data_IF_267123845076
#
_entry.id   IF_267123845076
#
_cell.length_a   1.000
_cell.length_b   1.000
_cell.length_c   1.000
_cell.angle_alpha   90.00
_cell.angle_beta   90.00
_cell.angle_gamma   90.00
#
_symmetry.space_group_name_H-M   'P 1'
#
loop_
_entity.id
_entity.type
_entity.pdbx_description
1 polymer ?
#
# COMPACT_ATOMS: atom_id res chain seq x y z
N UNK A 1 17.43 9.15 -7.84
CA UNK A 1 16.91 8.76 -8.06
C UNK A 1 17.27 7.05 -7.21
N UNK A 2 15.83 6.19 -6.90
CA UNK A 2 16.07 4.72 -6.48
C UNK A 2 16.82 3.81 -7.60
N UNK A 3 18.06 3.15 -7.34
CA UNK A 3 18.52 2.51 -8.30
C UNK A 3 17.50 1.40 -8.64
N UNK A 4 17.31 1.13 -9.97
CA UNK A 4 16.71 0.18 -9.99
C UNK A 4 17.00 -1.15 -9.36
N UNK A 5 18.12 -1.69 -9.31
CA UNK A 5 18.45 -2.49 -8.25
C UNK A 5 17.65 -2.81 -6.88
N UNK A 6 17.07 -1.74 -6.27
CA UNK A 6 16.01 -1.48 -5.15
C UNK A 6 14.57 -1.96 -5.29
N UNK A 7 14.41 -1.45 -6.65
CA UNK A 7 13.25 -1.70 -7.19
C UNK A 7 13.00 -3.20 -7.55
N UNK A 8 13.56 -3.96 -8.33
CA UNK A 8 13.64 -5.43 -8.45
C UNK A 8 13.93 -6.62 -7.17
N UNK A 9 14.40 -5.85 -6.29
CA UNK A 9 14.65 -6.48 -5.23
C UNK A 9 13.28 -6.51 -4.28
N UNK A 10 12.73 -5.57 -4.30
CA UNK A 10 11.39 -5.14 -3.96
C UNK A 10 10.46 -5.79 -4.06
N UNK A 11 10.20 -6.03 -5.49
CA UNK A 11 8.76 -6.24 -6.67
C UNK A 11 9.90 -7.68 -7.37
N UNK A 12 10.69 -8.14 -7.23
CA UNK A 12 11.00 -9.30 -8.04
C UNK A 12 11.39 -9.04 -9.39
N UNK A 13 11.47 -10.01 -10.17
CA UNK A 13 11.24 -10.15 -11.63
C UNK A 13 9.99 -9.00 -12.63
N UNK A 14 10.24 -8.35 -13.87
CA UNK A 14 9.73 -8.05 -14.95
C UNK A 14 8.91 -8.88 -15.02
N UNK A 15 7.46 -8.09 -15.09
CA UNK A 15 6.00 -8.83 -16.03
C UNK A 15 5.70 -8.25 -17.00
N UNK A 16 5.46 -9.41 -18.03
CA UNK A 16 5.13 -8.62 -19.17
C UNK A 16 3.56 -7.83 -19.01
N UNK A 17 3.46 -6.89 -19.78
CA UNK A 17 2.42 -6.34 -19.92
C UNK A 17 2.06 -5.73 -21.54
N UNK A 18 0.90 -5.50 -21.87
CA UNK A 18 0.50 -5.95 -23.83
C UNK A 18 -0.04 -3.78 -23.43
N UNK A 19 0.00 -3.41 -24.80
CA UNK A 19 -0.63 -2.46 -25.15
C UNK A 19 -1.59 -2.69 -26.61
N UNK A 20 -2.61 -1.90 -26.25
CA UNK A 20 -3.76 -1.82 -27.30
C UNK A 20 -4.20 -0.28 -27.84
N UNK A 21 -5.25 -0.93 -28.64
CA UNK A 21 -6.06 0.68 -29.23
C UNK A 21 -6.96 1.32 -28.30
N UNK A 22 -6.95 2.21 -27.59
CA UNK A 22 -7.51 3.14 -26.53
C UNK A 22 -7.70 4.11 -27.03
N UNK A 23 -8.98 5.15 -25.86
CA UNK A 23 -8.91 6.59 -25.92
C UNK A 23 -7.50 6.82 -24.74
N UNK A 24 -7.12 7.93 -24.80
CA UNK A 24 -6.54 8.55 -23.25
C UNK A 24 -6.73 10.07 -23.58
N UNK A 25 -6.73 10.38 -22.14
CA UNK A 25 -7.03 11.88 -21.90
C UNK A 25 -5.83 12.17 -20.94
N UNK A 26 -5.01 12.73 -21.71
CA UNK A 26 -3.15 13.18 -21.16
C UNK A 26 -3.12 14.09 -20.76
N UNK A 27 -2.75 14.74 -19.86
CA UNK A 27 -2.26 16.17 -19.05
C UNK A 27 -1.03 16.46 -19.45
N UNK A 28 -0.27 15.23 -19.61
CA UNK A 28 1.23 15.60 -19.67
C UNK A 28 1.51 14.06 -20.47
N UNK A 29 1.41 14.25 -21.83
CA UNK A 29 1.67 13.39 -23.15
C UNK A 29 2.94 13.36 -23.59
N UNK A 30 3.99 13.94 -22.83
CA UNK A 30 5.29 14.08 -23.06
C UNK A 30 6.04 13.20 -22.13
N UNK A 31 5.09 12.72 -21.00
CA UNK A 31 5.75 11.69 -20.04
C UNK A 31 5.00 10.24 -20.36
N UNK A 32 3.99 10.48 -21.29
CA UNK A 32 3.29 9.26 -21.67
C UNK A 32 4.09 8.40 -22.45
N UNK A 33 4.32 7.36 -22.06
CA UNK A 33 5.49 6.17 -23.25
C UNK A 33 4.72 5.72 -24.01
N UNK A 34 3.15 5.44 -24.50
CA UNK A 34 2.43 4.37 -25.11
C UNK A 34 1.98 5.36 -26.69
N UNK A 35 2.26 6.76 -26.78
CA UNK A 35 1.16 7.47 -27.43
C UNK A 35 -0.06 7.64 -27.45
N UNK A 36 -0.96 9.06 -27.95
CA UNK A 36 -2.52 9.31 -27.59
C UNK A 36 -3.37 8.01 -27.41
N UNK A 37 -3.31 7.50 -28.55
CA UNK A 37 -4.43 6.39 -28.65
C UNK A 37 -4.11 4.81 -28.44
N UNK A 38 -3.02 5.30 -27.57
CA UNK A 38 -2.67 3.53 -26.90
C UNK A 38 -2.76 3.27 -25.48
N UNK A 39 -3.73 2.30 -25.04
CA UNK A 39 -3.73 2.29 -23.00
C UNK A 39 -2.99 0.52 -23.05
N UNK A 40 -2.42 0.70 -21.99
CA UNK A 40 -1.79 -0.44 -21.24
C UNK A 40 -2.91 -1.11 -21.27
N UNK A 41 -2.59 -2.91 -21.08
CA UNK A 41 -3.47 -4.11 -20.35
C UNK A 41 -2.61 -5.21 -20.23
N UNK A 42 -2.80 -5.52 -18.66
CA UNK A 42 -2.19 -6.86 -17.90
C UNK A 42 -2.94 -8.00 -17.51
N UNK A 43 -3.47 -8.35 -19.13
CA UNK A 43 -4.29 -9.59 -19.28
C UNK A 43 -3.73 -10.76 -20.15
N UNK A 44 -4.78 -11.75 -19.66
CA UNK A 44 -3.57 -13.00 -20.80
C UNK A 44 -5.00 -12.96 -22.19
N UNK A 45 -4.01 -12.88 -22.90
CA UNK A 45 -4.27 -12.80 -24.33
C UNK A 45 -3.95 -13.85 -25.47
N UNK A 46 -4.42 -14.45 -26.45
CA UNK A 46 -3.44 -15.34 -27.22
C UNK A 46 -3.41 -14.40 -28.85
N UNK A 47 -3.76 -13.35 -28.71
CA UNK A 47 -3.48 -12.10 -29.27
C UNK A 47 -2.01 -11.99 -29.45
N UNK A 48 -1.88 -11.25 -31.15
CA UNK A 48 -0.31 -10.85 -31.45
C UNK A 48 0.12 -9.21 -30.86
N UNK A 49 -0.15 -9.29 -29.57
CA UNK A 49 0.50 -7.40 -29.30
C UNK A 49 1.61 -7.31 -29.32
N UNK A 50 1.92 -6.08 -28.87
CA UNK A 50 3.40 -5.18 -28.64
C UNK A 50 3.34 -6.01 -27.19
N UNK A 51 4.90 -6.45 -26.44
CA UNK A 51 5.14 -6.90 -25.22
C UNK A 51 6.35 -5.92 -24.78
N UNK A 52 5.74 -5.47 -23.43
CA UNK A 52 6.42 -4.41 -22.77
C UNK A 52 6.80 -5.13 -21.39
N UNK A 53 7.70 -4.38 -20.72
CA UNK A 53 8.28 -5.28 -19.48
C UNK A 53 7.72 -3.94 -18.22
N UNK A 54 7.52 -4.87 -16.64
CA UNK A 54 7.54 -3.44 -15.41
C UNK A 54 7.76 -4.08 -14.31
N UNK A 55 7.89 -3.71 -13.35
CA UNK A 55 7.78 -3.87 -11.55
C UNK A 55 6.50 -4.75 -12.10
N UNK A 56 5.57 -5.21 -11.06
CA UNK A 56 4.64 -5.08 -10.36
C UNK A 56 4.43 -4.18 -8.84
N UNK A 57 2.99 -3.36 -8.69
CA UNK A 57 2.90 -2.44 -7.98
C UNK A 57 1.68 -3.13 -7.67
N UNK A 58 1.41 -3.57 -6.36
CA UNK A 58 0.31 -3.33 -6.12
C UNK A 58 -0.57 -4.50 -6.66
N UNK A 59 -1.77 -4.83 -6.42
CA UNK A 59 -2.81 -5.87 -6.96
C UNK A 59 -2.54 -5.59 -9.02
N UNK A 60 -2.64 -4.17 -8.79
CA UNK A 60 -3.17 -4.17 -10.31
C UNK A 60 -2.98 -3.15 -10.68
N UNK A 61 -1.47 -2.96 -10.59
CA UNK A 61 -0.77 -1.97 -11.55
C UNK A 61 0.94 -2.07 -11.67
N UNK A 62 1.46 -1.64 -12.39
CA UNK A 62 2.84 -1.61 -13.08
C UNK A 62 3.61 -0.65 -13.09
N UNK A 63 4.86 -0.23 -12.70
CA UNK A 63 5.49 0.55 -12.83
C UNK A 63 6.75 0.21 -13.59
N UNK A 64 7.34 1.69 -14.37
CA UNK A 64 8.29 1.27 -15.52
C UNK A 64 9.40 2.26 -14.75
N UNK A 65 10.80 2.17 -15.00
CA UNK A 65 11.77 3.28 -14.47
C UNK A 65 11.87 3.67 -15.62
N UNK A 66 12.02 5.23 -15.47
CA UNK A 66 12.51 5.76 -16.83
C UNK A 66 14.14 5.67 -16.91
N UNK A 67 14.50 5.99 -18.34
CA UNK A 67 15.75 6.60 -18.03
C UNK A 67 16.42 7.67 -17.56
N UNK A 68 15.52 8.59 -17.52
CA UNK A 68 15.84 10.21 -16.47
C UNK A 68 15.94 9.86 -14.91
N UNK A 69 14.97 8.69 -14.78
CA UNK A 69 14.73 7.72 -13.25
C UNK A 69 14.15 8.18 -12.63
N UNK A 70 12.70 8.66 -12.97
CA UNK A 70 11.83 9.08 -12.55
C UNK A 70 10.46 7.79 -12.71
N UNK A 71 9.70 6.97 -11.65
CA UNK A 71 9.00 6.48 -11.69
C UNK A 71 7.65 6.53 -12.72
N UNK A 72 6.93 6.31 -13.57
CA UNK A 72 5.67 5.83 -13.73
C UNK A 72 4.95 4.90 -13.87
N UNK A 73 3.95 5.26 -13.28
CA UNK A 73 3.02 4.23 -12.19
C UNK A 73 1.42 4.11 -13.29
N UNK A 74 1.72 2.77 -14.06
CA UNK A 74 -0.17 2.95 -14.56
C UNK A 74 -0.88 1.97 -13.63
N UNK A 75 -2.06 2.04 -13.54
CA UNK A 75 -2.77 1.96 -12.24
C UNK A 75 -4.35 1.35 -12.47
N UNK A 76 -4.50 0.37 -12.46
CA UNK A 76 -5.61 -0.13 -12.72
C UNK A 76 -5.89 -0.84 -14.10
N UNK A 77 -4.80 -1.78 -14.58
CA UNK A 77 -4.72 -2.08 -15.78
C UNK A 77 -5.02 -3.38 -15.95
N UNK A 78 -5.14 -4.12 -15.10
CA UNK A 78 -5.62 -5.55 -14.86
C UNK A 78 -4.79 -6.04 -14.33
N UNK A 79 -4.55 -7.52 -13.79
CA UNK A 79 -3.73 -8.16 -12.75
C UNK A 79 -3.17 -9.06 -13.32
N UNK A 80 -1.78 -9.57 -12.69
CA UNK A 80 -0.80 -10.31 -12.91
C UNK A 80 -0.96 -11.86 -12.70
N UNK A 81 -1.76 -12.33 -11.71
CA UNK A 81 -2.20 -13.51 -11.29
C UNK A 81 -2.85 -14.46 -11.96
N UNK A 82 -2.25 -15.81 -12.73
CA UNK A 82 -2.82 -16.52 -13.74
C UNK A 82 -4.03 -17.04 -13.60
N UNK A 83 -4.77 -17.47 -12.16
CA UNK A 83 -5.67 -17.92 -11.92
C UNK A 83 -7.05 -17.22 -12.06
N UNK A 84 -6.74 -16.01 -11.36
CA UNK A 84 -8.08 -14.81 -11.65
C UNK A 84 -7.30 -13.36 -12.58
N UNK A 85 -6.98 -13.91 -13.61
CA UNK A 85 -6.59 -13.19 -14.41
C UNK A 85 -7.44 -12.13 -15.68
N UNK A 86 -7.68 -11.33 -15.90
CA UNK A 86 -8.23 -11.14 -16.96
C UNK A 86 -7.94 -11.32 -18.13
N UNK A 87 -8.88 -11.32 -19.39
CA UNK A 87 -8.68 -11.54 -20.33
C UNK A 87 -8.88 -10.69 -21.71
N UNK A 88 -8.06 -10.58 -22.29
CA UNK A 88 -8.59 -9.93 -23.62
C UNK A 88 -8.33 -10.81 -25.00
N UNK A 89 -9.73 -10.87 -25.83
CA UNK A 89 -10.07 -11.83 -27.01
C UNK A 89 -10.68 -10.27 -27.97
N UNK A 90 -10.68 -10.44 -28.99
CA UNK A 90 -11.51 -9.76 -29.96
C UNK A 90 -11.74 -8.61 -29.37
N UNK A 91 -10.83 -7.75 -29.06
CA UNK A 91 -11.02 -6.10 -29.09
C UNK A 91 -12.14 -6.15 -27.86
N UNK A 92 -11.61 -6.64 -26.87
CA UNK A 92 -13.10 -6.63 -25.58
C UNK A 92 -12.42 -7.30 -24.39
N UNK A 93 -12.51 -6.63 -23.45
CA UNK A 93 -11.33 -7.36 -21.76
C UNK A 93 -12.76 -8.12 -21.18
N UNK A 94 -12.17 -9.27 -20.90
CA UNK A 94 -13.26 -10.06 -19.57
C UNK A 94 -13.01 -9.65 -18.57
N UNK A 95 -13.65 -9.68 -17.34
CA UNK A 95 -12.96 -9.56 -15.96
C UNK A 95 -14.26 -9.91 -14.86
N UNK A 96 -14.11 -9.49 -13.59
CA UNK A 96 -15.39 -9.69 -12.48
C UNK A 96 -15.44 -8.46 -11.96
N UNK A 97 -17.14 -8.66 -11.48
CA UNK A 97 -17.71 -7.67 -10.87
C UNK A 97 -17.43 -7.94 -9.68
N UNK A 98 -17.24 -7.90 -8.79
CA UNK A 98 -17.64 -8.45 -6.80
C UNK A 98 -18.45 -7.51 -6.81
N UNK A 99 -19.74 -7.69 -6.52
CA UNK A 99 -20.93 -6.69 -5.49
C UNK A 99 -20.98 -7.07 -4.12
N UNK A 100 -19.86 -7.65 -3.02
CA UNK A 100 -19.79 -7.43 -1.77
C UNK A 100 -18.11 -6.76 -1.01
N UNK A 101 -17.54 -6.52 -2.61
CA UNK A 101 -15.68 -6.06 -1.96
C UNK A 101 -16.41 -4.79 -2.63
N UNK A 102 -16.15 -3.48 -1.71
CA UNK A 102 -15.83 -2.02 -2.00
C UNK A 102 -14.62 -1.78 -2.09
N UNK A 103 -14.04 -0.95 -3.08
CA UNK A 103 -12.92 -0.16 -3.19
C UNK A 103 -13.72 1.26 -2.79
N UNK A 104 -12.93 1.64 -1.40
CA UNK A 104 -13.96 3.34 -1.35
C UNK A 104 -15.93 3.28 -1.40
N UNK A 105 -16.42 4.20 -2.43
CA UNK A 105 -17.94 4.19 -2.16
C UNK A 105 -17.94 2.94 -3.31
N UNK A 106 -17.15 2.56 -4.22
CA UNK A 106 -18.14 1.61 -5.33
C UNK A 106 -17.67 0.29 -5.27
N UNK A 107 -18.14 -0.12 -5.76
CA UNK A 107 -18.38 -1.78 -6.02
C UNK A 107 -17.05 -1.85 -6.97
N UNK A 108 -16.42 -3.34 -6.97
CA UNK A 108 -14.98 -3.40 -7.47
C UNK A 108 -14.94 -4.15 -8.54
N UNK A 109 -14.58 -3.58 -9.93
CA UNK A 109 -14.07 -3.99 -10.94
C UNK A 109 -12.76 -4.67 -11.00
N UNK A 110 -12.54 -5.74 -11.25
CA UNK A 110 -11.10 -6.78 -11.27
C UNK A 110 -10.02 -5.88 -12.29
N UNK A 111 -9.15 -6.01 -11.19
CA UNK A 111 -8.00 -5.12 -12.34
C UNK A 111 -8.17 -3.67 -12.59
N UNK A 112 -9.82 -3.02 -13.04
CA UNK A 112 -9.38 -2.11 -13.90
C UNK A 112 -10.38 -1.01 -12.78
N UNK A 113 -10.50 0.27 -12.61
CA UNK A 113 -10.98 1.02 -12.33
C UNK A 113 -12.51 1.65 -13.08
N UNK A 114 -13.31 2.02 -12.81
CA UNK A 114 -14.29 2.42 -13.36
C UNK A 114 -13.89 3.83 -13.64
N UNK A 115 -15.08 5.01 -15.29
CA UNK A 115 -14.11 5.98 -15.36
C UNK A 115 -14.36 7.09 -13.86
N UNK A 116 -14.97 7.18 -13.24
CA UNK A 116 -15.67 7.99 -12.19
C UNK A 116 -14.18 7.89 -11.20
N UNK A 117 -14.19 6.50 -11.12
CA UNK A 117 -12.97 6.35 -9.64
C UNK A 117 -11.76 6.74 -10.22
N UNK A 118 -11.67 6.66 -11.32
CA UNK A 118 -10.29 7.32 -12.10
C UNK A 118 -9.73 9.06 -12.44
N UNK A 119 -11.45 9.52 -12.63
CA UNK A 119 -11.92 10.67 -12.87
C UNK A 119 -11.31 11.26 -11.22
N UNK A 120 -12.13 11.11 -10.75
CA UNK A 120 -11.82 11.27 -9.25
C UNK A 120 -10.78 11.29 -8.62
N UNK A 121 -9.54 10.67 -8.71
CA UNK A 121 -8.51 10.27 -8.23
C UNK A 121 -7.27 11.09 -9.25
N UNK A 122 -7.64 11.55 -10.14
CA UNK A 122 -6.55 12.38 -11.22
C UNK A 122 -7.44 13.76 -11.02
N UNK A 123 -8.52 14.20 -10.48
CA UNK A 123 -8.52 15.50 -9.87
C UNK A 123 -8.51 15.51 -8.70
N UNK A 124 -8.64 15.00 -7.23
CA UNK A 124 -7.98 14.68 -6.56
C UNK A 124 -6.35 15.10 -6.43
N UNK A 125 -5.39 14.56 -7.27
CA UNK A 125 -3.92 14.69 -7.72
C UNK A 125 -4.01 16.17 -7.75
N UNK A 126 -4.36 16.31 -9.21
CA UNK A 126 -4.38 17.80 -9.65
C UNK A 126 -4.63 19.09 -8.16
N UNK A 127 -5.88 18.99 -7.53
CA UNK A 127 -5.90 20.04 -6.54
C UNK A 127 -4.97 19.45 -5.54
N UNK A 128 -4.77 18.50 -4.80
CA UNK A 128 -3.59 18.67 -3.94
C UNK A 128 -2.09 18.93 -4.36
N UNK A 129 -1.99 19.13 -5.97
CA UNK A 129 -0.56 19.45 -6.23
C UNK A 129 -0.96 21.26 -6.10
N UNK A 130 -2.05 21.62 -6.68
CA UNK A 130 -2.12 22.74 -6.83
C UNK A 130 -1.97 23.65 -5.09
N UNK A 131 -1.89 22.55 -4.13
CA UNK A 131 -1.91 23.20 -2.27
C UNK A 131 -1.24 23.35 -2.00
N UNK A 132 0.22 22.71 -2.72
CA UNK A 132 1.06 22.51 -2.80
C UNK A 132 1.34 20.75 -1.51
N UNK A 133 0.41 20.12 -1.61
CA UNK A 133 0.70 18.92 -0.56
C UNK A 133 1.31 17.89 -1.88
N UNK A 134 2.95 17.02 -1.02
CA UNK A 134 3.25 16.38 -1.87
C UNK A 134 2.71 14.80 -2.19
N UNK A 135 2.12 14.84 -3.47
CA UNK A 135 1.55 13.83 -3.85
C UNK A 135 2.12 13.65 -5.58
N UNK A 136 2.23 12.50 -6.02
CA UNK A 136 2.59 12.38 -7.33
C UNK A 136 1.94 12.69 -8.62
N UNK A 137 2.67 13.23 -9.81
CA UNK A 137 2.93 13.98 -10.64
C UNK A 137 1.65 13.04 -11.56
N UNK A 138 0.10 13.66 -11.58
CA UNK A 138 -0.72 13.14 -12.76
C UNK A 138 -0.79 13.35 -14.32
N UNK A 139 -0.41 12.12 -14.78
CA UNK A 139 0.03 12.03 -16.27
C UNK A 139 -1.20 12.23 -17.42
N UNK A 140 -2.30 11.24 -16.91
CA UNK A 140 -3.56 11.19 -17.25
C UNK A 140 -4.69 10.08 -17.22
N UNK A 141 -5.46 9.87 -18.30
CA UNK A 141 -6.25 8.57 -17.95
C UNK A 141 -6.34 7.48 -19.46
N UNK A 142 -6.66 6.46 -19.33
CA UNK A 142 -6.88 5.61 -20.23
C UNK A 142 -8.32 4.72 -20.19
N UNK A 143 -9.10 5.01 -21.36
CA UNK A 143 -10.04 4.28 -21.09
C UNK A 143 -10.55 2.90 -22.25
N UNK A 144 -11.47 1.99 -21.22
CA UNK A 144 -11.35 0.96 -22.06
C UNK A 144 -12.81 0.72 -22.44
N UNK A 145 -13.41 0.61 -23.51
CA UNK A 145 -14.77 0.70 -24.27
C UNK A 145 -15.74 -0.40 -24.13
N UNK A 146 -15.13 -1.30 -23.89
CA UNK A 146 -15.76 -2.74 -23.92
C UNK A 146 -15.06 -3.40 -22.97
N UNK A 147 -15.10 -3.35 -21.59
CA UNK A 147 -15.47 -4.80 -20.66
C UNK A 147 -16.64 -5.09 -20.42
N UNK A 148 -16.53 -6.55 -20.71
CA UNK A 148 -17.37 -7.40 -20.48
C UNK A 148 -17.29 -8.18 -18.84
N UNK A 149 -18.15 -8.14 -17.87
CA UNK A 149 -18.18 -8.56 -16.92
C UNK A 149 -19.21 -9.78 -16.76
N UNK A 150 -18.49 -10.60 -15.51
CA UNK A 150 -18.56 -11.69 -14.79
C UNK A 150 -19.25 -11.50 -13.44
N UNK A 151 -20.60 -10.83 -13.34
CA UNK A 151 -20.85 -11.24 -11.59
C UNK A 151 -21.03 -12.10 -10.81
N UNK A 152 -19.85 -11.31 -9.83
CA UNK A 152 -19.47 -12.66 -8.49
C UNK A 152 -19.46 -11.54 -7.05
N UNK A 153 -19.83 -12.86 -5.79
CA UNK A 153 -19.66 -11.98 -4.64
C UNK A 153 -18.82 -11.09 -4.48
N UNK A 154 -17.84 -12.27 -4.10
CA UNK A 154 -16.41 -12.03 -3.80
C UNK A 154 -15.52 -12.65 -3.98
N UNK A 155 -14.28 -12.63 -3.43
CA UNK A 155 -12.96 -13.25 -4.41
C UNK A 155 -13.27 -14.91 -3.68
N UNK A 156 -13.84 -14.83 -2.81
CA UNK A 156 -14.20 -16.51 -2.31
C UNK A 156 -14.81 -17.41 -3.12
N UNK A 157 -15.70 -16.62 -3.82
CA UNK A 157 -16.82 -17.31 -4.70
C UNK A 157 -15.97 -17.56 -6.20
N UNK A 158 -15.41 -16.63 -6.50
CA UNK A 158 -14.52 -16.55 -7.49
C UNK A 158 -13.60 -17.56 -7.12
N UNK A 159 -12.45 -17.75 -6.38
CA UNK A 159 -11.74 -18.81 -6.26
C UNK A 159 -12.53 -20.52 -6.19
N UNK A 160 -13.92 -20.80 -5.45
CA UNK A 160 -14.75 -21.49 -5.51
C UNK A 160 -14.77 -21.87 -6.59
N UNK A 161 -15.08 -21.08 -7.96
CA UNK A 161 -16.41 -21.32 -8.95
C UNK A 161 -14.61 -21.90 -10.03
N UNK A 162 -13.04 -21.53 -9.63
CA UNK A 162 -12.60 -21.46 -10.38
C UNK A 162 -11.62 -23.33 -9.75
N UNK A 163 -11.72 -23.39 -8.65
CA UNK A 163 -11.63 -24.88 -7.91
C UNK A 163 -12.37 -25.84 -8.41
N UNK A 164 -13.79 -25.66 -8.72
CA UNK A 164 -15.32 -26.76 -8.94
C UNK A 164 -14.90 -26.74 -10.80
N UNK A 165 -14.96 -25.85 -11.02
CA UNK A 165 -14.87 -25.86 -13.00
C UNK A 165 -13.91 -25.57 -13.66
N UNK A 166 -12.65 -25.43 -12.97
CA UNK A 166 -11.52 -25.04 -13.63
C UNK A 166 -11.45 -23.68 -14.85
N UNK A 167 -11.04 -23.00 -14.97
CA UNK A 167 -10.08 -21.97 -15.53
C UNK A 167 -11.01 -21.81 -17.06
N UNK A 168 -11.15 -23.01 -17.56
CA UNK A 168 -11.89 -23.60 -19.06
C UNK A 168 -13.40 -23.07 -18.47
N UNK A 169 -14.20 -22.78 -17.94
CA UNK A 169 -15.91 -23.35 -17.75
C UNK A 169 -15.62 -21.27 -17.27
N UNK A 170 -14.74 -21.08 -16.53
CA UNK A 170 -14.90 -19.72 -16.01
C UNK A 170 -14.97 -18.81 -17.26
N UNK A 171 -13.79 -18.68 -18.44
CA UNK A 171 -14.01 -18.38 -19.69
C UNK A 171 -15.52 -18.44 -20.32
N UNK A 172 -15.48 -19.62 -20.12
CA UNK A 172 -17.11 -19.22 -20.83
C UNK A 172 -18.21 -18.89 -19.90
N UNK A 173 -18.42 -18.80 -19.18
CA UNK A 173 -19.21 -18.17 -18.00
C UNK A 173 -19.13 -16.36 -18.48
N UNK A 174 -17.58 -16.34 -18.76
CA UNK A 174 -17.53 -14.52 -19.08
C UNK A 174 -17.58 -14.51 -20.70
N UNK A 175 -17.50 -15.24 -21.14
CA UNK A 175 -18.14 -15.40 -23.16
C UNK A 175 -19.43 -15.11 -22.96
N UNK A 176 -20.36 -15.45 -22.09
CA UNK A 176 -21.63 -15.87 -22.05
C UNK A 176 -22.25 -14.84 -21.51
N UNK A 177 -21.46 -13.91 -20.96
CA UNK A 177 -22.00 -12.40 -20.38
C UNK A 177 -22.70 -11.56 -21.27
N UNK A 178 -23.22 -11.01 -20.83
CA UNK A 178 -24.06 -9.80 -21.46
C UNK A 178 -24.29 -8.54 -20.76
N UNK A 179 -23.32 -8.72 -19.50
CA UNK A 179 -23.03 -7.23 -18.78
C UNK A 179 -21.66 -6.65 -19.45
N UNK A 180 -22.05 -5.23 -20.40
CA UNK A 180 -20.73 -4.60 -20.72
C UNK A 180 -20.79 -3.47 -19.57
N UNK A 181 -19.75 -2.81 -19.48
CA UNK A 181 -19.32 -0.98 -18.89
C UNK A 181 -17.86 -0.77 -19.42
N UNK A 182 -17.88 0.65 -19.47
CA UNK A 182 -16.60 1.35 -19.75
C UNK A 182 -15.75 1.06 -18.50
N UNK A 183 -14.28 0.69 -18.81
CA UNK A 183 -13.19 1.07 -17.51
C UNK A 183 -12.85 2.34 -18.01
N UNK A 184 -11.42 2.35 -17.11
CA UNK A 184 -10.72 3.09 -16.60
C UNK A 184 -8.92 2.92 -16.09
N UNK A 185 -8.07 3.42 -16.55
CA UNK A 185 -7.03 3.04 -15.74
C UNK A 185 -5.92 4.90 -15.35
N UNK A 186 -5.38 5.14 -14.42
CA UNK A 186 -4.78 6.44 -14.44
C UNK A 186 -3.58 6.04 -14.57
N UNK A 187 -2.77 7.07 -15.42
CA UNK A 187 -0.92 7.18 -15.12
C UNK A 187 -0.88 8.45 -14.45
N UNK A 188 0.46 8.30 -13.72
CA UNK A 188 1.20 8.88 -12.86
C UNK A 188 2.81 8.79 -12.54
N UNK A 189 3.53 9.71 -12.55
CA UNK A 189 4.81 9.90 -12.27
C UNK A 189 5.04 10.33 -10.14
N UNK A 190 5.81 9.08 -9.94
CA UNK A 190 6.06 9.36 -8.83
C UNK A 190 7.29 8.80 -8.47
N UNK A 191 7.91 9.34 -7.16
CA UNK A 191 9.49 9.34 -6.55
C UNK A 191 9.68 8.13 -6.23
N UNK A 192 9.16 7.37 -5.92
CA UNK A 192 9.01 6.27 -5.57
C UNK A 192 8.12 5.02 -5.90
N UNK A 193 8.13 3.65 -5.70
CA UNK A 193 6.77 2.64 -5.68
C UNK A 193 6.46 1.79 -4.13
N UNK A 194 7.99 2.14 -3.29
CA UNK A 194 8.06 1.67 -2.17
C UNK A 194 7.35 2.43 -0.80
N UNK A 195 6.77 1.63 -0.95
CA UNK A 195 5.57 1.56 0.69
C UNK A 195 6.41 2.19 2.29
N UNK A 196 5.77 2.71 3.19
CA UNK A 196 6.25 3.10 4.34
C UNK A 196 6.45 1.84 4.89
N UNK A 197 5.14 1.37 4.92
CA UNK A 197 4.86 0.02 5.74
C UNK A 197 5.64 -0.88 5.61
N UNK A 198 5.84 -1.10 3.84
CA UNK A 198 6.59 -2.52 3.75
C UNK A 198 7.99 -2.36 3.91
N UNK A 199 8.88 -1.27 4.13
CA UNK A 199 9.73 -1.31 4.71
C UNK A 199 10.00 -2.19 5.69
N UNK A 200 9.05 -1.73 6.58
CA UNK A 200 9.22 -1.99 8.04
C UNK A 200 9.40 -3.15 8.67
N UNK A 201 8.37 -4.04 7.70
CA UNK A 201 9.02 -5.50 7.73
C UNK A 201 10.62 -5.76 8.02
N UNK A 202 11.19 -5.21 7.35
CA UNK A 202 13.00 -5.41 7.46
C UNK A 202 13.39 -5.44 8.96
N UNK A 203 13.10 -4.30 9.96
CA UNK A 203 13.06 -4.47 11.34
C UNK A 203 12.84 -5.52 11.88
N UNK A 204 11.89 -6.65 11.45
CA UNK A 204 11.08 -7.90 11.92
C UNK A 204 12.63 -8.96 11.97
N UNK A 205 13.36 -8.77 11.42
CA UNK A 205 14.81 -9.85 11.43
C UNK A 205 15.19 -10.27 12.86
N UNK A 206 14.83 -11.47 13.41
CA UNK A 206 15.46 -11.87 14.08
C UNK A 206 17.19 -11.54 14.46
N UNK A 207 17.48 -10.55 15.91
CA UNK A 207 18.88 -10.12 16.32
C UNK A 207 19.30 -8.77 15.35
N UNK A 208 17.96 -8.31 14.85
CA UNK A 208 18.44 -7.11 13.65
C UNK A 208 19.41 -6.00 14.42
N UNK A 209 19.27 -5.92 15.58
CA UNK A 209 20.42 -4.86 16.29
C UNK A 209 22.04 -5.35 15.80
N UNK A 210 22.08 -6.76 15.64
CA UNK A 210 23.68 -7.18 15.13
C UNK A 210 24.22 -6.50 13.72
N UNK A 211 22.60 -6.11 13.11
CA UNK A 211 23.37 -5.94 11.69
C UNK A 211 23.06 -4.41 11.59
N UNK A 212 22.39 -3.73 12.09
CA UNK A 212 21.94 -1.99 11.75
C UNK A 212 22.35 -1.20 13.17
N UNK A 213 22.96 -0.20 13.20
CA UNK A 213 22.64 0.53 14.09
C UNK A 213 21.67 1.23 14.90
N UNK A 214 21.28 0.95 15.69
CA UNK A 214 19.71 1.27 16.32
C UNK A 214 19.25 2.76 16.96
N UNK A 215 20.62 3.48 17.03
CA UNK A 215 20.32 4.89 17.09
C UNK A 215 20.09 5.59 15.52
N UNK A 216 20.50 5.20 14.94
CA UNK A 216 20.69 5.81 13.23
C UNK A 216 19.14 5.14 12.71
N UNK A 217 18.57 3.77 12.72
CA UNK A 217 17.48 3.63 12.48
C UNK A 217 16.22 4.27 13.28
N UNK A 218 16.33 4.02 14.76
CA UNK A 218 15.44 5.26 15.58
C UNK A 218 15.14 6.60 14.80
N UNK A 219 16.55 7.46 14.94
CA UNK A 219 16.56 8.69 14.01
C UNK A 219 16.00 8.51 12.60
N UNK A 220 16.04 7.61 11.50
CA UNK A 220 15.17 7.35 10.54
C UNK A 220 14.13 7.20 10.88
N UNK A 221 13.42 6.63 11.41
CA UNK A 221 11.99 6.41 12.00
C UNK A 221 11.52 7.90 12.76
N UNK A 222 11.76 8.45 13.25
CA UNK A 222 11.62 9.67 13.61
C UNK A 222 11.38 10.60 12.45
N UNK A 223 12.28 10.71 11.49
CA UNK A 223 12.53 11.57 10.33
C UNK A 223 10.89 10.75 9.51
N UNK A 224 11.21 9.33 9.50
CA UNK A 224 9.62 8.73 8.62
C UNK A 224 8.77 9.28 9.18
N UNK A 225 8.14 8.76 9.95
CA UNK A 225 7.18 9.60 10.93
C UNK A 225 6.52 10.73 10.67
N UNK A 226 7.73 11.75 10.95
CA UNK A 226 7.46 12.91 10.75
C UNK A 226 7.12 13.72 9.85
N UNK A 227 7.61 12.66 8.48
CA UNK A 227 7.79 13.01 7.08
C UNK A 227 5.73 12.86 6.85
N UNK A 228 5.47 11.45 7.80
CA UNK A 228 4.40 10.89 7.20
C UNK A 228 2.85 12.15 7.69
N UNK A 229 3.24 12.26 8.96
CA UNK A 229 2.47 12.96 10.26
C UNK A 229 2.00 14.70 9.43
N UNK A 230 3.75 14.96 8.99
CA UNK A 230 3.31 16.33 8.40
C UNK A 230 2.85 16.47 6.95
N UNK A 231 2.80 15.10 6.03
CA UNK A 231 1.82 14.94 5.00
C UNK A 231 0.66 15.47 5.23
N UNK A 232 0.01 14.17 6.14
CA UNK A 232 -1.12 14.23 6.35
C UNK A 232 -2.27 15.53 7.22
N UNK A 233 -0.87 15.65 7.53
CA UNK A 233 -1.50 17.38 8.54
C UNK A 233 -1.77 18.46 7.56
N UNK A 234 -0.96 18.68 6.13
CA UNK A 234 -1.03 19.52 5.17
C UNK A 234 -2.85 19.29 4.72
N UNK A 235 -2.66 17.88 4.62
CA UNK A 235 -4.58 18.03 3.87
C UNK A 235 -5.34 18.74 5.00
N UNK A 236 -5.28 17.90 6.17
CA UNK A 236 -6.39 18.51 7.24
C UNK A 236 -5.96 20.04 7.59
N UNK A 237 -4.96 20.64 7.40
CA UNK A 237 -4.83 22.36 7.38
C UNK A 237 -5.56 22.79 5.92
N UNK A 238 -5.94 21.90 5.14
CA UNK A 238 -7.05 22.68 3.82
C UNK A 238 -8.35 22.06 4.12
N UNK A 239 -8.92 21.64 4.68
CA UNK A 239 -9.71 20.73 5.24
C UNK A 239 -10.28 19.39 4.58
N UNK A 240 -9.11 19.21 4.35
CA UNK A 240 -8.99 17.83 3.42
C UNK A 240 -8.72 16.31 4.20
N UNK A 241 -9.83 15.44 3.74
CA UNK A 241 -9.72 13.83 5.08
C UNK A 241 -9.19 13.02 3.45
N UNK A 242 -8.43 11.96 4.00
CA UNK A 242 -7.32 11.45 2.79
C UNK A 242 -8.42 11.01 2.06
N UNK A 243 -9.61 9.67 3.26
CA UNK A 243 -10.14 8.62 2.66
C UNK A 243 -10.34 7.98 3.63
N UNK A 244 -11.19 8.40 4.96
CA UNK A 244 -11.77 7.89 5.96
C UNK A 244 -13.27 7.87 5.82
N UNK A 245 -14.17 6.86 5.72
CA UNK A 245 -15.40 6.55 5.61
C UNK A 245 -16.26 5.60 6.43
N UNK A 246 -17.36 5.78 7.03
CA UNK A 246 -17.96 4.83 8.26
C UNK A 246 -18.86 4.06 7.01
N UNK A 247 -18.87 2.74 7.69
CA UNK A 247 -19.64 1.69 6.63
C UNK A 247 -21.03 1.69 6.89
N UNK A 248 -21.77 2.15 5.63
CA UNK A 248 -23.38 2.65 5.50
C UNK A 248 -23.87 1.71 6.25
N UNK A 249 -23.43 0.20 6.39
CA UNK A 249 -23.72 -0.97 7.32
C UNK A 249 -23.93 -0.69 8.79
N UNK A 250 -22.58 -0.02 8.89
CA UNK A 250 -22.69 1.04 10.73
C UNK A 250 -21.65 -0.34 11.44
N UNK A 251 -21.02 -1.34 10.69
CA UNK A 251 -20.31 -2.09 10.74
C UNK A 251 -18.84 -2.02 11.19
N UNK A 252 -18.02 -1.13 10.32
CA UNK A 252 -16.66 -0.67 10.22
C UNK A 252 -16.39 0.69 9.87
N UNK A 253 -15.48 1.17 9.60
CA UNK A 253 -14.26 2.49 9.34
C UNK A 253 -13.55 1.76 8.15
N UNK A 254 -13.55 2.45 7.02
CA UNK A 254 -12.47 2.51 5.98
C UNK A 254 -11.93 3.59 6.07
N UNK A 255 -10.76 3.06 6.00
CA UNK A 255 -9.48 4.93 5.82
C UNK A 255 -8.58 4.18 5.18
N UNK A 256 -7.97 5.43 4.17
CA UNK A 256 -6.78 5.42 3.95
C UNK A 256 -5.98 5.82 4.57
N UNK A 257 -6.04 6.45 5.38
CA UNK A 257 -4.92 6.64 6.34
C UNK A 257 -3.94 6.21 7.18
N UNK A 258 -3.23 5.53 6.09
CA UNK A 258 -2.37 4.45 6.83
C UNK A 258 -0.91 4.31 6.00
N UNK A 259 -0.22 3.84 6.76
CA UNK A 259 1.37 3.80 6.50
C UNK A 259 1.36 3.34 4.84
N UNK A 260 0.31 2.34 4.64
CA UNK A 260 0.55 1.88 3.09
C UNK A 260 0.33 2.88 2.08
N UNK A 261 -0.15 4.03 2.47
CA UNK A 261 -0.66 4.82 1.11
C UNK A 261 0.77 5.54 1.24
N UNK A 262 1.53 5.90 2.31
CA UNK A 262 2.97 6.43 2.32
C UNK A 262 3.77 5.94 1.21
N UNK A 263 4.14 7.01 0.46
CA UNK A 263 5.66 6.14 -0.72
C UNK A 263 6.67 7.16 -0.14
N UNK A 264 7.95 5.96 0.24
CA UNK A 264 9.21 6.92 0.44
C UNK A 264 10.32 6.73 -0.52
N UNK A 265 10.43 7.97 -1.07
CA UNK A 265 12.02 8.03 -2.09
C UNK A 265 12.83 8.27 -0.71
N UNK A 266 14.31 8.75 -1.36
CA UNK A 266 15.62 8.63 -0.97
C UNK A 266 15.82 9.43 -0.05
N UNK A 267 14.40 10.90 -0.31
CA UNK A 267 14.97 12.28 0.67
C UNK A 267 13.70 12.85 1.33
N UNK A 268 12.38 12.28 0.82
CA UNK A 268 10.83 12.76 1.16
C UNK A 268 9.87 10.97 0.76
N UNK A 269 8.64 11.75 1.17
CA UNK A 269 7.56 10.88 1.47
C UNK A 269 6.50 11.31 0.20
N UNK A 270 5.73 10.66 0.06
CA UNK A 270 4.57 11.43 -0.50
C UNK A 270 3.35 10.69 -0.13
N UNK A 271 1.74 11.55 -0.11
CA UNK A 271 0.43 10.28 0.30
C UNK A 271 0.44 9.87 -1.20
N UNK A 272 -0.41 8.78 -1.57
CA UNK A 272 -0.71 7.81 -2.87
C UNK A 272 -2.39 7.64 -2.29
N UNK A 273 -3.12 7.36 -2.97
CA UNK A 273 -4.23 6.70 -3.60
C UNK A 273 -5.41 7.77 -3.11
N UNK A 274 -5.99 9.02 -3.57
CA UNK A 274 -7.10 10.08 -3.20
C UNK A 274 -8.15 9.56 -3.99
N UNK A 275 -8.61 8.23 -4.29
CA UNK A 275 -9.80 7.90 -4.75
C UNK A 275 -11.24 8.17 -4.15
N UNK A 276 -11.11 8.35 -2.27
CA UNK A 276 -11.89 8.62 -1.60
C UNK A 276 -11.86 10.31 -1.07
N UNK A 277 -10.81 10.21 -1.44
CA UNK A 277 -10.19 12.30 -0.92
C UNK A 277 -11.76 12.91 -1.03
N UNK A 278 -11.37 14.16 -0.27
CA UNK A 278 -12.70 14.83 -0.04
C UNK A 278 -12.80 15.61 0.98
N UNK A 279 -13.18 16.84 0.82
CA UNK A 279 -13.63 18.00 1.45
C UNK A 279 -14.27 17.94 2.49
N UNK A 280 -14.35 18.19 3.86
CA UNK A 280 -15.50 17.92 4.77
C UNK A 280 -15.21 19.23 5.63
N UNK A 281 -16.04 19.61 6.07
CA UNK A 281 -15.96 21.25 7.43
C UNK A 281 -16.78 20.51 8.48
N UNK A 282 -16.74 21.44 9.63
CA UNK A 282 -17.58 21.55 11.01
C UNK A 282 -17.15 20.46 11.60
N UNK A 283 -18.42 19.92 12.53
CA UNK A 283 -17.94 19.04 13.86
C UNK A 283 -17.44 17.17 12.85
N UNK A 284 -18.10 17.27 11.68
CA UNK A 284 -17.61 16.08 11.46
C UNK A 284 -15.83 15.61 10.79
N UNK A 285 -15.65 16.80 10.27
CA UNK A 285 -14.30 16.97 9.72
C UNK A 285 -13.07 17.19 11.60
N UNK A 286 -13.28 17.20 12.24
CA UNK A 286 -12.72 17.28 13.31
C UNK A 286 -12.48 15.84 14.01
N UNK A 287 -13.93 14.87 13.86
CA UNK A 287 -14.06 13.34 14.31
C UNK A 287 -12.74 12.55 13.19
N UNK A 288 -13.46 12.81 11.98
CA UNK A 288 -12.89 11.98 11.04
C UNK A 288 -11.10 12.48 11.23
N UNK A 289 -10.58 13.66 10.98
CA UNK A 289 -9.44 13.83 11.12
C UNK A 289 -8.46 12.79 12.45
N UNK A 290 -9.45 13.05 13.39
CA UNK A 290 -8.43 12.20 14.46
C UNK A 290 -8.44 10.35 14.23
N UNK A 291 -9.33 10.37 13.37
CA UNK A 291 -9.74 9.10 13.36
C UNK A 291 -8.46 8.89 12.64
N UNK A 292 -8.14 9.46 10.93
CA UNK A 292 -7.14 9.54 10.42
C UNK A 292 -5.54 9.56 10.90
N UNK A 293 -5.74 10.71 11.68
CA UNK A 293 -4.61 10.77 12.95
C UNK A 293 -3.98 9.14 13.40
N UNK A 294 -4.96 8.70 14.06
CA UNK A 294 -5.17 7.37 14.85
C UNK A 294 -4.52 6.28 13.87
N UNK A 295 -5.08 6.08 13.06
CA UNK A 295 -5.10 4.63 12.11
C UNK A 295 -3.41 5.11 11.49
N UNK A 296 -3.18 6.15 11.04
CA UNK A 296 -1.62 6.39 10.48
C UNK A 296 -0.50 5.31 11.49
N UNK A 297 -0.76 5.47 12.93
CA UNK A 297 -0.24 4.57 13.54
C UNK A 297 0.09 3.37 13.83
N UNK A 298 -1.42 3.01 13.39
CA UNK A 298 -1.37 1.15 13.82
C UNK A 298 -1.71 0.36 12.19
N UNK A 299 -2.62 1.24 12.15
CA UNK A 299 -3.20 0.73 10.31
C UNK A 299 -2.11 0.61 9.51
N UNK A 300 -2.01 -1.46 8.66
CA UNK A 300 -1.16 -1.23 8.25
C UNK A 300 0.41 -1.63 8.94
N UNK A 301 0.60 -1.43 10.07
CA UNK A 301 1.98 -1.12 10.57
C UNK A 301 2.43 -2.60 11.22
N UNK A 302 3.11 -3.00 10.54
CA UNK A 302 4.01 -3.85 11.13
C UNK A 302 5.05 -4.44 12.10
N UNK A 303 5.09 -3.29 12.49
CA UNK A 303 5.76 -3.23 14.08
C UNK A 303 4.81 -3.11 15.26
N UNK A 304 5.79 -3.77 16.24
CA UNK A 304 4.92 -4.80 17.23
C UNK A 304 4.28 -3.62 18.09
N UNK A 305 2.95 -3.78 18.81
CA UNK A 305 2.75 -2.94 19.98
C UNK A 305 2.21 -1.66 19.10
N UNK A 306 1.80 -1.62 18.14
CA UNK A 306 1.24 -0.17 17.58
C UNK A 306 -0.22 0.40 18.15
N UNK A 307 -0.65 -0.31 18.36
CA UNK A 307 -2.19 -0.45 18.91
C UNK A 307 -2.19 -0.18 20.15
N UNK A 308 -1.15 -0.73 20.94
CA UNK A 308 -1.17 -0.13 22.63
C UNK A 308 -0.67 1.28 22.83
N UNK A 309 0.16 1.41 21.98
CA UNK A 309 0.54 2.90 22.02
C UNK A 309 -0.61 3.75 21.74
N UNK A 310 -1.69 3.61 20.95
CA UNK A 310 -2.51 4.75 20.73
C UNK A 310 -3.58 4.38 21.94
N UNK A 311 -4.02 2.58 22.84
CA UNK A 311 -4.92 2.69 23.53
C UNK A 311 -3.87 3.52 24.58
N UNK A 312 -3.09 4.13 25.38
CA UNK A 312 -2.10 4.14 26.21
C UNK A 312 -2.61 6.00 26.29
N UNK A 313 -2.70 6.01 25.48
CA UNK A 313 -3.23 8.05 24.96
C UNK A 313 -4.75 8.30 24.74
N UNK A 314 -4.69 7.25 24.13
CA UNK A 314 -6.66 7.45 23.97
C UNK A 314 -7.47 7.70 25.18
N UNK A 315 -7.73 8.93 25.76
CA UNK A 315 -8.93 8.98 26.96
C UNK A 315 -10.54 8.72 26.53
N UNK A 316 -11.04 8.94 24.96
CA UNK A 316 -11.82 8.46 24.39
C UNK A 316 -12.03 7.33 23.58
N UNK A 317 -13.73 6.97 23.23
CA UNK A 317 -13.72 6.12 22.19
C UNK A 317 -13.47 6.47 20.61
N UNK A 318 -12.16 5.79 20.37
CA UNK A 318 -11.81 5.82 18.89
C UNK A 318 -12.01 4.63 17.57
N UNK A 319 -11.60 4.38 16.61
CA UNK A 319 -11.50 3.35 15.45
C UNK A 319 -11.56 2.02 16.91
N UNK A 320 -10.41 2.04 17.44
CA UNK A 320 -10.13 0.83 18.59
C UNK A 320 -11.18 -0.09 19.08
N UNK A 321 -12.33 0.49 18.76
CA UNK A 321 -13.66 0.17 20.11
C UNK A 321 -14.26 -0.47 18.58
N UNK A 322 -13.82 -0.04 17.43
CA UNK A 322 -15.13 -0.17 16.45
C UNK A 322 -14.85 -2.24 16.59
N UNK A 323 -15.95 -2.99 16.18
CA UNK A 323 -16.16 -3.69 16.20
C UNK A 323 -15.35 -5.14 15.13
N UNK A 324 -14.72 -4.70 14.38
CA UNK A 324 -14.58 -5.70 13.45
C UNK A 324 -12.89 -5.26 13.46
N UNK A 325 -12.21 -4.49 13.64
CA UNK A 325 -10.89 -4.35 13.77
C UNK A 325 -9.94 -5.31 15.01
N UNK A 326 -11.32 -5.65 15.38
CA UNK A 326 -10.43 -6.67 16.98
C UNK A 326 -10.77 -8.09 15.99
N UNK A 327 -11.12 -8.27 14.52
CA UNK A 327 -11.21 -9.76 14.36
C UNK A 327 -10.29 -10.57 14.22
N UNK A 328 -9.75 -11.09 15.27
CA UNK A 328 -9.02 -12.33 15.72
C UNK A 328 -7.71 -11.50 16.55
N UNK A 329 -8.20 -11.22 18.23
CA UNK A 329 -7.60 -12.07 18.85
C UNK A 329 -7.78 -11.76 20.27
N UNK A 330 -8.18 -12.76 21.40
CA UNK A 330 -7.94 -12.95 23.01
C UNK A 330 -9.58 -12.60 23.32
N UNK A 331 -9.18 -13.39 24.50
CA UNK A 331 -10.77 -13.78 25.10
C UNK A 331 -10.82 -12.93 26.16
N UNK A 332 -12.44 -12.52 26.49
CA UNK A 332 -13.11 -11.75 27.16
C UNK A 332 -12.27 -11.27 28.75
N UNK A 333 -11.60 -12.27 29.48
CA UNK A 333 -11.78 -12.20 30.69
C UNK A 333 -9.83 -11.72 30.82
N UNK A 334 -8.99 -11.93 29.75
CA UNK A 334 -7.69 -11.02 29.83
C UNK A 334 -8.21 -9.26 29.76
N UNK A 335 -9.09 -8.84 28.93
CA UNK A 335 -9.51 -7.97 28.32
C UNK A 335 -9.93 -6.92 29.93
N UNK A 336 -10.60 -7.75 30.96
CA UNK A 336 -11.37 -7.34 32.16
C UNK A 336 -9.94 -6.98 32.77
N UNK A 337 -9.26 -7.74 32.94
CA UNK A 337 -7.42 -7.40 34.15
C UNK A 337 -6.71 -6.33 33.60
N UNK A 338 -6.53 -6.35 31.82
CA UNK A 338 -5.99 -5.60 31.48
C UNK A 338 -6.37 -3.69 31.41
N UNK A 339 -7.55 -3.66 31.33
CA UNK A 339 -8.46 -2.40 31.94
C UNK A 339 -8.68 -1.92 32.99
N UNK A 340 -8.32 -2.64 33.95
CA UNK A 340 -8.17 -2.63 35.54
C UNK A 340 -6.47 -1.76 35.61
N UNK A 341 -5.75 -2.67 35.11
CA UNK A 341 -4.32 -1.85 35.09
C UNK A 341 -3.89 -0.90 34.16
N UNK A 342 -4.01 -0.59 32.94
CA UNK A 342 -4.22 0.55 32.14
C UNK A 342 -5.10 2.02 32.49
N UNK A 343 -6.05 1.85 33.82
CA UNK A 343 -6.62 2.49 34.66
C UNK A 343 -6.13 3.07 35.85
N UNK A 344 -5.12 2.21 36.84
CA UNK A 344 -4.23 2.14 37.38
C UNK A 344 -2.79 3.08 37.20
N UNK A 345 -2.33 3.30 36.32
CA UNK A 345 -0.92 4.09 36.09
C UNK A 345 -0.87 4.75 34.82
N UNK A 346 -1.35 5.34 34.70
CA UNK A 346 -1.30 6.54 33.92
C UNK A 346 -0.33 6.76 32.55
N UNK A 347 -1.14 6.89 31.38
CA UNK A 347 -1.06 7.58 29.95
C UNK A 347 0.09 6.93 29.50
N UNK A 348 0.66 6.57 29.68
CA UNK A 348 1.78 5.99 28.71
C UNK A 348 2.12 4.01 28.73
N UNK A 349 2.34 3.73 27.74
CA UNK A 349 3.07 2.52 26.89
C UNK A 349 4.48 2.52 27.08
N UNK A 350 5.41 1.72 28.28
CA UNK A 350 7.03 1.57 28.06
C UNK A 350 7.66 0.21 26.75
N UNK A 351 7.95 0.43 25.89
CA UNK A 351 8.42 -0.28 24.92
C UNK A 351 9.16 -1.73 26.04
N UNK A 352 8.73 -2.84 25.89
CA UNK A 352 9.59 -4.01 26.38
C UNK A 352 10.79 -4.46 25.83
N UNK A 353 10.69 -4.30 24.40
CA UNK A 353 12.10 -4.67 23.36
C UNK A 353 12.08 -3.75 22.59
N UNK A 354 13.46 -4.07 21.71
CA UNK A 354 13.94 -2.88 20.76
C UNK A 354 12.94 -2.70 19.43
N UNK A 355 12.19 -3.58 19.26
CA UNK A 355 11.48 -4.00 18.18
C UNK A 355 9.55 -2.61 18.36
N UNK A 356 9.30 -2.73 19.73
CA UNK A 356 8.59 -1.86 20.59
C UNK A 356 9.35 -0.10 20.21
N UNK A 357 10.33 -0.09 20.71
CA UNK A 357 11.20 1.10 20.53
C UNK A 357 11.22 1.37 19.10
N UNK A 358 11.52 0.84 18.38
CA UNK A 358 11.19 0.85 16.86
C UNK A 358 9.77 1.94 16.68
N UNK A 359 8.82 0.85 16.84
CA UNK A 359 7.56 1.48 17.06
C UNK A 359 7.03 2.62 17.74
N UNK A 360 7.51 3.18 19.04
CA UNK A 360 7.85 3.85 19.61
C UNK A 360 8.05 5.40 18.90
N UNK A 361 9.65 5.06 18.40
CA UNK A 361 10.10 5.68 17.29
C UNK A 361 9.78 6.60 16.51
N UNK A 362 8.67 5.35 15.59
CA UNK A 362 8.26 5.70 14.30
C UNK A 362 6.79 6.49 14.58
N UNK A 363 5.93 6.05 15.68
CA UNK A 363 5.19 7.34 16.26
C UNK A 363 5.66 8.47 17.12
N UNK A 364 6.90 8.27 17.95
CA UNK A 364 6.99 9.64 18.08
C UNK A 364 7.01 10.97 17.12
N UNK A 365 7.97 10.22 15.92
CA UNK A 365 7.78 11.12 14.49
C UNK A 365 6.64 11.58 13.93
N UNK A 366 5.89 10.52 13.66
CA UNK A 366 3.93 11.27 13.18
C UNK A 366 3.36 12.12 14.20
N UNK A 367 3.76 11.59 15.36
CA UNK A 367 3.46 13.05 16.44
C UNK A 367 3.67 14.27 16.11
N UNK A 368 5.20 14.45 16.48
CA UNK A 368 5.76 15.58 15.88
C UNK A 368 5.43 16.21 14.44
N UNK A 369 5.47 15.71 13.52
CA UNK A 369 5.00 15.36 11.98
C UNK A 369 3.59 16.54 11.84
N UNK A 370 3.03 15.56 13.05
CA UNK A 370 1.58 16.27 12.48
C UNK A 370 1.31 17.34 13.56
N UNK A 371 1.55 17.17 14.33
CA UNK A 371 1.07 18.55 15.70
C UNK A 371 1.95 19.70 15.90
N UNK A 372 3.31 19.35 15.34
CA UNK A 372 4.32 20.90 15.05
C UNK A 372 4.42 20.55 13.91
N UNK A 373 3.96 20.37 12.84
CA UNK A 373 3.69 20.73 11.37
C UNK A 373 5.54 21.08 10.78
N UNK A 374 6.12 20.00 11.35
CA UNK A 374 7.75 20.15 11.26
C UNK A 374 8.12 18.53 11.04
N UNK A 375 9.43 18.33 10.28
CA UNK A 375 9.69 16.86 10.13
C UNK A 375 11.27 17.24 10.65
N UNK A 376 11.48 16.01 11.00
CA UNK A 376 13.32 15.94 11.51
C UNK A 376 14.02 16.11 10.92
N UNK A 377 14.91 16.78 10.58
CA UNK A 377 16.04 16.99 9.67
C UNK A 377 17.10 15.44 10.45
N UNK A 378 17.43 14.80 8.99
CA UNK A 378 18.28 13.69 9.07
C UNK A 378 19.25 14.17 8.06
N UNK A 379 19.88 13.92 7.73
CA UNK A 379 21.03 13.73 7.02
C UNK A 379 20.86 12.83 5.32
N UNK A 380 21.19 13.89 4.10
CA UNK A 380 20.41 12.91 2.81
C UNK A 380 21.07 11.69 2.63
N UNK A 381 22.14 11.63 3.42
CA UNK A 381 23.27 10.25 3.64
C UNK A 381 22.70 9.20 3.68
N UNK A 382 22.28 9.19 5.10
CA UNK A 382 21.68 8.80 5.91
C UNK A 382 20.43 8.02 5.73
N UNK A 383 19.29 9.14 4.84
CA UNK A 383 18.00 8.50 4.79
C UNK A 383 18.23 7.48 3.32
N UNK A 384 19.32 7.86 2.73
CA UNK A 384 19.72 7.35 1.44
C UNK A 384 19.96 5.87 1.82
N UNK A 385 21.46 5.93 2.73
CA UNK A 385 21.65 4.87 3.31
C UNK A 385 20.79 3.63 4.44
N UNK A 386 20.04 4.26 4.61
CA UNK A 386 18.92 3.53 5.60
C UNK A 386 17.80 2.82 4.86
N UNK A 387 17.08 3.88 3.62
CA UNK A 387 16.48 2.80 2.96
C UNK A 387 16.72 1.91 2.16
N UNK A 388 18.14 1.82 1.74
CA UNK A 388 18.70 0.68 1.14
C UNK A 388 18.52 -0.83 1.72
N UNK A 389 19.51 0.32 3.11
CA UNK A 389 19.42 -1.24 4.20
C UNK A 389 18.03 -1.93 4.58
N UNK A 390 17.09 -1.41 4.75
CA UNK A 390 15.95 -1.55 4.99
C UNK A 390 15.18 -2.29 3.72
N UNK A 391 15.34 -2.15 2.70
CA UNK A 391 14.74 -2.93 1.59
C UNK A 391 15.78 -4.14 1.55
N UNK A 392 17.00 -4.47 1.82
CA UNK A 392 17.87 -5.79 2.15
C UNK A 392 16.94 -6.75 2.98
N UNK A 393 16.72 -5.82 4.20
CA UNK A 393 16.28 -6.22 5.29
C UNK A 393 15.31 -7.02 4.69
N UNK A 394 13.94 -6.28 4.09
CA UNK A 394 12.98 -6.75 4.10
C UNK A 394 12.96 -8.08 2.77
N UNK A 395 13.87 -7.60 2.05
CA UNK A 395 13.86 -9.14 1.15
C UNK A 395 14.52 -10.47 1.31
N UNK A 396 15.42 -10.14 2.86
CA UNK A 396 16.31 -10.93 3.89
C UNK A 396 15.05 -11.47 4.28
N UNK A 397 14.42 -10.83 4.79
CA UNK A 397 12.96 -11.76 5.93
C UNK A 397 11.68 -11.91 4.97
N UNK A 398 12.15 -11.74 3.71
CA UNK A 398 10.60 -12.77 3.20
C UNK A 398 11.30 -13.89 3.02
N UNK A 399 12.82 -14.21 2.52
CA UNK A 399 13.57 -15.59 2.35
C UNK A 399 13.28 -16.54 3.49
N UNK A 400 14.03 -15.76 4.60
CA UNK A 400 14.21 -16.65 5.80
C UNK A 400 12.81 -17.13 6.25
N UNK A 401 11.52 -16.17 6.20
CA UNK A 401 10.38 -16.86 6.36
C UNK A 401 9.45 -17.57 5.14
N UNK A 402 10.09 -17.62 4.20
CA UNK A 402 9.88 -18.72 3.01
C UNK A 402 8.47 -17.90 2.46
N UNK A 403 8.53 -16.47 2.78
CA UNK A 403 7.53 -15.65 1.92
C UNK A 403 7.52 -15.05 0.38
N UNK A 404 6.88 -15.16 -0.23
CA UNK A 404 6.74 -14.92 -1.27
C UNK A 404 7.36 -13.69 -1.93
N UNK A 405 8.63 -13.82 -3.05
CA UNK A 405 9.22 -12.75 -3.27
C UNK A 405 8.58 -11.41 -4.08
N UNK A 406 8.81 -10.55 -3.49
CA UNK A 406 8.01 -8.64 -4.15
C UNK A 406 6.45 -8.79 -3.32
N UNK A 407 6.33 -9.52 -2.19
CA UNK A 407 5.12 -9.46 -1.14
C UNK A 407 5.15 -7.91 -0.48
N UNK A 408 4.72 -7.09 -0.93
CA UNK A 408 4.29 -5.71 -0.64
C UNK A 408 3.93 -5.61 0.82
N UNK A 409 3.33 -6.43 1.31
CA UNK A 409 2.20 -6.62 2.55
C UNK A 409 1.18 -7.37 2.96
N UNK A 410 0.73 -7.57 4.08
CA UNK A 410 0.24 -9.01 4.73
C UNK A 410 0.33 -9.51 6.05
N UNK A 411 0.33 -8.03 6.92
CA UNK A 411 0.15 -8.65 8.62
C UNK A 411 -0.07 -9.47 8.73
N UNK A 412 -1.21 -9.77 8.83
CA UNK A 412 -1.73 -10.94 9.26
C UNK A 412 -1.38 -12.36 9.11
N UNK A 413 -0.74 -12.69 8.00
CA UNK A 413 -0.03 -13.17 6.95
C UNK A 413 1.39 -14.39 7.98
N UNK A 414 2.32 -12.91 7.86
CA UNK A 414 3.41 -12.40 8.44
C UNK A 414 2.97 -12.89 9.88
N UNK A 415 2.51 -12.65 10.57
CA UNK A 415 2.41 -13.02 12.30
C UNK A 415 2.22 -14.20 12.18
N UNK A 416 1.32 -15.07 11.83
CA UNK A 416 0.98 -16.47 11.30
C UNK A 416 2.10 -17.12 11.23
N UNK A 417 3.24 -16.78 10.34
CA UNK A 417 4.27 -17.44 8.93
C UNK A 417 5.29 -17.12 10.92
N UNK A 418 5.70 -16.38 11.54
CA UNK A 418 6.08 -15.95 12.41
C UNK A 418 5.93 -16.94 13.63
N UNK A 419 5.05 -16.89 13.92
CA UNK A 419 4.43 -17.83 15.26
C UNK A 419 4.89 -19.39 14.70
N UNK A 420 4.38 -19.97 13.64
CA UNK A 420 4.43 -21.45 13.66
C UNK A 420 5.82 -21.57 12.78
N UNK A 421 6.82 -20.50 12.52
CA UNK A 421 8.04 -20.88 12.02
C UNK A 421 9.24 -20.80 12.99
N UNK A 422 9.83 -21.56 13.48
CA UNK A 422 10.45 -21.81 14.56
C UNK A 422 11.96 -21.78 13.50
N UNK A 423 13.21 -20.69 13.57
CA UNK A 423 14.26 -20.58 12.95
C UNK A 423 15.50 -21.05 13.78
N UNK A 424 16.54 -21.92 13.44
CA UNK A 424 17.46 -22.30 14.40
C UNK A 424 18.35 -21.12 14.66
N UNK A 425 19.34 -21.11 15.29
CA UNK A 425 20.20 -19.74 15.37
C UNK A 425 21.41 -19.88 14.48
N UNK A 426 21.38 -20.98 14.23
CA UNK A 426 22.47 -21.24 12.83
C UNK A 426 22.08 -20.70 11.95
N UNK A 427 20.89 -20.64 11.24
CA UNK A 427 20.09 -20.38 10.30
C UNK A 427 20.05 -19.23 10.55
N UNK A 428 19.86 -18.56 11.47
CA UNK A 428 19.71 -17.11 11.98
C UNK A 428 21.10 -16.18 11.62
N UNK A 429 22.06 -16.63 12.26
CA UNK A 429 23.41 -16.09 12.54
C UNK A 429 24.35 -16.24 10.78
N UNK A 430 24.12 -17.45 9.85
CA UNK A 430 23.88 -17.32 8.43
C UNK A 430 23.39 -16.34 7.73
N UNK A 431 22.34 -16.04 8.33
CA UNK A 431 21.31 -14.84 7.59
C UNK A 431 21.81 -13.12 7.69
N UNK A 432 22.39 -13.45 9.02
CA UNK A 432 23.28 -11.85 9.45
C UNK A 432 24.13 -11.43 8.57
N UNK A 433 25.26 -12.63 8.52
CA UNK A 433 26.50 -12.69 7.71
C UNK A 433 26.46 -12.38 6.27
N UNK A 434 25.15 -12.99 5.56
CA UNK A 434 24.89 -12.91 4.19
C UNK A 434 24.21 -11.45 4.26
N UNK A 435 23.62 -10.99 4.88
CA UNK A 435 23.00 -9.60 4.93
C UNK A 435 23.78 -8.29 5.35
N UNK A 436 24.75 -8.38 6.01
CA UNK A 436 26.39 -7.71 6.07
C UNK A 436 27.34 -7.90 4.70
N UNK A 437 26.99 -8.67 3.76
CA UNK A 437 28.33 -8.88 2.69
C UNK A 437 27.03 -8.30 1.40
N UNK A 438 25.46 -8.04 1.59
CA UNK A 438 24.73 -7.74 0.80
C UNK A 438 24.70 -6.02 0.80
N UNK A 439 24.82 -5.76 1.98
CA UNK A 439 24.58 -4.28 2.69
C UNK A 439 25.97 -3.65 2.61
N UNK A 440 27.49 -4.20 2.66
CA UNK A 440 28.79 -3.82 1.88
C UNK A 440 28.92 -4.10 0.03
N UNK A 441 28.17 -4.60 -0.70
CA UNK A 441 27.98 -4.47 -2.08
C UNK A 441 27.46 -3.59 -2.64
N UNK A 442 26.11 -3.18 -1.47
CA UNK A 442 25.32 -2.18 -2.07
C UNK A 442 25.30 -0.18 -1.81
N UNK A 443 26.07 -0.20 -0.70
CA UNK A 443 26.77 0.59 -0.24
C UNK A 443 27.91 1.14 -0.55
#
# INVERSE_FOLDING_TARGET
>A
MIPEKVIRLLRGEPREYYIIDGETKLLRPELYPHGKDKVPILCETEEKLPIYKGYMSGFRSIINVSDEGYIIKLKGIGIPFKDVKPIYKNNTIYTYYFTNEYIGTGQLMWGFMTPNEAEEELNNMIMLRELGIPVPEPIGLGYYDKIRLLKVKDRYELTNKIMSGGRGELIKMLEESTWEQRGACIFYKNISDIRVDEILYGLLIPKVDKIINIKEVKSYLKWLGSSCGYNLRLLHENGIIHGTVYDPSGFGIYTNSHLANHVVGLEETYITDFHLTRKIRGKEFERIKMEEYYALWHVMNPLPSAEKFIIAQVKRTTILNAPEVISQMHTWEGFQAFNEIASLHGGYYRPGNIYEEFTESLIEGIEYGYNKMKKYELERNMKRKMLMILSILKDAFLELYGLPKGMERGREVVDIVMDSKKIDEKTISRKINEIKGRIEELL
#
